data_IF_421651908800
#
_entry.id   IF_421651908800
#
_cell.length_a   1.000
_cell.length_b   1.000
_cell.length_c   1.000
_cell.angle_alpha   90.00
_cell.angle_beta   90.00
_cell.angle_gamma   90.00
#
_symmetry.space_group_name_H-M   'P 1'
#
loop_
_entity.id
_entity.type
_entity.pdbx_description
1 polymer ?
#
# COMPACT_ATOMS: atom_id res chain seq x y z
N UNK A 1 -20.94 -9.42 -6.34
CA UNK A 1 -21.08 -7.65 -5.79
C UNK A 1 -19.52 -7.52 -5.48
N UNK A 2 -18.63 -7.90 -5.21
CA UNK A 2 -17.03 -7.53 -5.17
C UNK A 2 -16.73 -6.54 -6.39
N UNK A 3 -17.16 -7.49 -7.63
CA UNK A 3 -16.97 -6.85 -9.53
C UNK A 3 -17.53 -5.39 -9.31
N UNK A 4 -18.89 -5.37 -9.15
CA UNK A 4 -19.37 -4.14 -9.21
C UNK A 4 -19.32 -2.98 -8.06
N UNK A 5 -18.92 -3.34 -6.89
CA UNK A 5 -18.34 -2.49 -6.00
C UNK A 5 -17.11 -1.87 -6.39
N UNK A 6 -16.24 -3.08 -7.40
CA UNK A 6 -15.16 -2.40 -7.55
C UNK A 6 -15.17 -1.44 -8.92
N UNK A 7 -16.51 -1.81 -9.83
CA UNK A 7 -15.85 -0.70 -10.80
C UNK A 7 -17.05 0.24 -10.05
N UNK A 8 -17.91 0.52 -9.18
CA UNK A 8 -18.60 1.64 -9.47
C UNK A 8 -18.20 2.42 -7.87
N UNK A 9 -16.99 3.25 -7.42
CA UNK A 9 -16.25 3.09 -6.34
C UNK A 9 -17.64 4.67 -6.35
N UNK A 10 -17.59 4.35 -4.74
CA UNK A 10 -18.12 5.59 -3.78
C UNK A 10 -17.19 6.36 -2.85
N UNK A 11 -17.05 8.01 -2.18
CA UNK A 11 -16.73 8.18 -1.78
C UNK A 11 -15.64 7.36 -0.52
N UNK A 12 -16.51 6.25 -0.27
CA UNK A 12 -15.80 5.76 0.89
C UNK A 12 -14.87 4.36 0.01
N UNK A 13 -14.80 4.47 -1.07
CA UNK A 13 -14.31 3.07 -1.61
C UNK A 13 -12.61 2.83 -1.32
N UNK A 14 -12.21 3.97 -1.12
CA UNK A 14 -10.72 3.74 -0.70
C UNK A 14 -10.73 3.07 0.81
N UNK A 15 -11.68 3.24 1.71
CA UNK A 15 -11.59 2.60 2.78
C UNK A 15 -12.17 1.60 3.38
N UNK A 16 -13.24 1.13 2.40
CA UNK A 16 -13.96 -0.11 2.30
C UNK A 16 -13.89 -0.95 1.49
N UNK A 17 -12.69 -0.89 -0.01
CA UNK A 17 -12.74 -1.87 -0.54
C UNK A 17 -11.11 -2.40 -0.54
N UNK A 18 -10.99 -3.15 -1.27
CA UNK A 18 -9.74 -3.77 -1.74
C UNK A 18 -9.84 -4.54 -3.22
N UNK A 19 -8.82 -3.92 -3.78
CA UNK A 19 -8.66 -4.75 -5.25
C UNK A 19 -8.60 -6.05 -5.48
N UNK A 20 -9.49 -7.15 -5.98
CA UNK A 20 -9.52 -8.13 -5.91
C UNK A 20 -8.16 -9.07 -6.62
N UNK A 21 -7.74 -7.82 -7.81
CA UNK A 21 -6.68 -7.91 -8.73
C UNK A 21 -5.58 -8.00 -7.39
N UNK A 22 -5.04 -6.67 -6.85
CA UNK A 22 -3.93 -6.88 -6.07
C UNK A 22 -4.43 -7.65 -5.24
N UNK A 23 -5.25 -7.93 -4.24
CA UNK A 23 -5.04 -8.96 -3.53
C UNK A 23 -4.86 -10.39 -3.78
N UNK A 24 -5.25 -10.68 -5.29
CA UNK A 24 -5.14 -11.84 -6.12
C UNK A 24 -3.75 -12.33 -6.52
N UNK A 25 -2.93 -10.71 -6.86
CA UNK A 25 -2.04 -11.10 -6.59
C UNK A 25 -0.69 -11.23 -6.14
N UNK A 26 -1.02 -10.72 -4.65
CA UNK A 26 -0.42 -10.95 -3.35
C UNK A 26 -0.42 -12.07 -2.46
N UNK A 27 -1.97 -13.05 -3.15
CA UNK A 27 -2.19 -14.14 -2.72
C UNK A 27 -1.01 -15.10 -3.87
N UNK A 28 -1.20 -14.80 -5.16
CA UNK A 28 -0.36 -15.54 -5.76
C UNK A 28 1.29 -15.75 -5.72
N UNK A 29 1.73 -14.10 -4.72
CA UNK A 29 3.26 -14.27 -4.93
C UNK A 29 3.80 -14.68 -3.19
N UNK A 30 2.54 -14.89 -2.20
CA UNK A 30 2.96 -15.73 -1.16
C UNK A 30 2.28 -17.03 -1.00
N UNK A 31 1.74 -17.88 -1.95
CA UNK A 31 1.75 -18.77 -2.61
C UNK A 31 2.92 -19.55 -3.50
N UNK A 32 3.54 -18.81 -3.99
CA UNK A 32 4.74 -18.95 -4.82
C UNK A 32 5.92 -19.66 -3.93
N UNK A 33 5.94 -18.45 -2.65
CA UNK A 33 6.53 -18.65 -1.85
C UNK A 33 6.74 -20.31 -0.74
N UNK A 34 5.24 -20.20 -0.49
CA UNK A 34 5.04 -21.63 0.01
C UNK A 34 5.25 -23.27 -1.06
N UNK A 35 4.84 -22.72 -1.97
CA UNK A 35 5.50 -23.70 -2.79
C UNK A 35 6.72 -24.19 -3.02
N UNK A 36 7.84 -22.92 -3.25
CA UNK A 36 9.04 -22.76 -3.10
C UNK A 36 9.59 -23.42 -1.88
N UNK A 37 9.02 -23.00 -0.52
CA UNK A 37 9.62 -23.25 0.32
C UNK A 37 8.93 -25.00 0.82
N UNK A 38 8.01 -25.46 0.56
CA UNK A 38 7.81 -27.15 0.78
C UNK A 38 8.45 -27.79 -0.03
N UNK A 39 8.70 -27.77 -0.89
CA UNK A 39 9.60 -28.08 -2.36
C UNK A 39 10.96 -28.46 -2.72
N UNK A 40 11.66 -27.42 -1.93
CA UNK A 40 12.99 -27.12 -1.31
C UNK A 40 13.50 -26.41 -2.62
N UNK A 41 12.46 -25.48 -3.35
CA UNK A 41 12.94 -24.95 -4.69
C UNK A 41 12.90 -25.62 -5.98
N UNK A 42 12.35 -26.90 -5.47
CA UNK A 42 12.03 -27.87 -7.00
C UNK A 42 10.97 -27.23 -7.84
N UNK A 43 9.97 -26.91 -7.35
CA UNK A 43 8.82 -26.43 -7.86
C UNK A 43 8.02 -24.77 -7.47
N UNK A 44 7.35 -24.32 -8.57
CA UNK A 44 7.07 -23.18 -8.39
C UNK A 44 5.61 -23.11 -8.54
N UNK A 45 4.85 -21.70 -8.59
CA UNK A 45 3.53 -21.63 -8.94
C UNK A 45 3.47 -21.98 -10.64
N UNK A 46 4.37 -21.45 -11.29
CA UNK A 46 4.54 -22.12 -12.88
C UNK A 46 4.22 -23.30 -12.95
N UNK A 47 4.72 -24.45 -12.47
CA UNK A 47 4.52 -25.25 -12.67
C UNK A 47 2.96 -26.15 -12.07
N UNK A 48 2.67 -25.59 -11.49
CA UNK A 48 1.08 -25.89 -11.02
C UNK A 48 0.39 -25.32 -12.33
N UNK A 49 0.58 -23.69 -12.53
CA UNK A 49 -0.51 -23.62 -13.41
C UNK A 49 -0.23 -24.38 -15.09
N UNK A 50 1.32 -25.11 -14.99
CA UNK A 50 1.76 -25.55 -16.21
C UNK A 50 0.71 -27.11 -16.56
N UNK A 51 0.56 -27.09 -15.36
CA UNK A 51 -0.73 -28.73 -14.93
C UNK A 51 -1.49 -28.73 -14.86
N UNK A 52 -2.08 -27.60 -14.59
CA UNK A 52 -3.43 -26.79 -14.60
C UNK A 52 -3.70 -26.99 -16.29
N UNK A 53 -2.63 -25.94 -17.15
CA UNK A 53 -3.50 -26.28 -18.43
C UNK A 53 -3.56 -27.31 -19.04
N UNK A 54 -1.98 -28.13 -18.60
CA UNK A 54 -1.73 -29.39 -19.34
C UNK A 54 -3.33 -30.34 -19.11
N UNK A 55 -3.81 -30.32 -18.06
CA UNK A 55 -5.06 -30.75 -17.98
C UNK A 55 -6.33 -30.74 -18.33
N UNK A 56 -6.56 -29.55 -18.06
CA UNK A 56 -7.50 -28.53 -18.25
C UNK A 56 -8.24 -27.63 -19.30
N UNK A 57 -6.84 -27.96 -20.37
CA UNK A 57 -6.83 -26.41 -21.83
C UNK A 57 -8.05 -27.13 -22.61
N UNK A 58 -8.81 -28.22 -22.39
CA UNK A 58 -9.99 -28.30 -23.07
C UNK A 58 -11.30 -28.31 -22.60
N UNK A 59 -11.37 -28.57 -21.12
CA UNK A 59 -12.80 -28.98 -20.54
C UNK A 59 -12.97 -27.56 -19.32
N UNK A 60 -12.12 -26.49 -18.95
CA UNK A 60 -11.99 -25.71 -18.05
C UNK A 60 -11.82 -26.42 -16.65
N UNK A 61 -11.85 -25.71 -15.89
CA UNK A 61 -11.59 -25.82 -14.26
C UNK A 61 -12.11 -25.81 -13.11
N UNK A 62 -12.58 -26.23 -12.01
CA UNK A 62 -12.81 -26.06 -11.13
C UNK A 62 -11.91 -25.08 -10.11
N UNK A 63 -12.48 -24.53 -9.22
CA UNK A 63 -11.35 -23.78 -8.18
C UNK A 63 -10.84 -24.98 -6.99
N UNK A 64 -11.64 -26.24 -7.01
CA UNK A 64 -10.67 -27.47 -6.41
C UNK A 64 -9.94 -28.34 -7.23
N UNK A 65 -9.98 -27.88 -8.56
CA UNK A 65 -9.26 -28.40 -8.93
C UNK A 65 -7.31 -28.11 -9.33
N UNK A 66 -7.63 -26.46 -9.02
CA UNK A 66 -6.33 -25.75 -8.50
C UNK A 66 -5.34 -26.37 -7.39
N UNK A 67 -6.84 -26.37 -6.12
CA UNK A 67 -6.56 -26.92 -4.89
C UNK A 67 -5.87 -28.00 -4.92
N UNK A 68 -6.26 -29.00 -5.75
CA UNK A 68 -6.03 -30.31 -5.37
C UNK A 68 -4.35 -30.38 -6.18
N UNK A 69 -3.97 -29.57 -7.66
CA UNK A 69 -2.71 -29.65 -8.22
C UNK A 69 -1.68 -29.06 -7.00
N UNK A 70 -2.17 -27.67 -6.56
CA UNK A 70 -1.07 -27.41 -5.63
C UNK A 70 -0.90 -28.37 -4.50
N UNK A 71 -1.95 -29.10 -4.21
CA UNK A 71 -1.38 -29.71 -2.85
C UNK A 71 -0.76 -31.05 -3.45
N UNK A 72 -0.56 -31.64 -4.36
CA UNK A 72 0.08 -32.52 -4.95
C UNK A 72 1.38 -32.16 -5.55
N UNK A 73 1.68 -31.14 -6.12
CA UNK A 73 2.65 -30.50 -5.97
C UNK A 73 3.79 -30.09 -4.61
N UNK A 74 3.00 -29.71 -3.69
CA UNK A 74 3.86 -29.48 -2.82
C UNK A 74 3.63 -30.66 -1.61
N UNK A 75 2.76 -32.05 -1.84
CA UNK A 75 2.95 -33.14 -1.57
C UNK A 75 2.40 -32.91 0.22
N UNK A 76 1.52 -31.65 0.54
CA UNK A 76 0.70 -31.74 1.38
C UNK A 76 -1.03 -31.33 1.26
N UNK A 77 -1.50 -31.31 1.78
CA UNK A 77 -3.03 -30.57 1.72
C UNK A 77 -3.29 -29.02 2.07
N UNK A 78 -3.43 -28.37 1.10
CA UNK A 78 -4.03 -27.05 0.75
C UNK A 78 -4.93 -26.24 1.14
N UNK A 79 -6.08 -27.42 1.35
CA UNK A 79 -7.60 -26.52 0.94
C UNK A 79 -7.38 -25.59 2.48
N UNK A 80 -7.23 -25.98 3.97
CA UNK A 80 -6.99 -24.99 4.50
C UNK A 80 -6.09 -23.62 4.23
N UNK A 81 -4.81 -23.58 3.83
CA UNK A 81 -3.88 -22.47 3.71
C UNK A 81 -5.02 -21.49 2.48
N UNK A 82 -6.06 -22.10 1.76
CA UNK A 82 -6.47 -21.38 0.50
C UNK A 82 -7.47 -20.65 1.29
N UNK A 83 -8.12 -21.53 2.19
CA UNK A 83 -9.92 -21.26 2.98
C UNK A 83 -9.26 -19.94 3.64
N UNK A 84 -7.80 -19.94 4.40
CA UNK A 84 -6.97 -18.97 5.68
C UNK A 84 -7.20 -17.69 3.92
N UNK A 85 -6.17 -18.04 3.19
CA UNK A 85 -5.99 -16.78 2.26
C UNK A 85 -7.27 -15.77 1.25
N UNK A 86 -8.17 -16.65 1.15
CA UNK A 86 -9.08 -16.14 0.95
C UNK A 86 -11.10 -15.93 0.89
N UNK A 87 -10.76 -16.82 2.17
CA UNK A 87 -12.15 -16.68 2.91
C UNK A 87 -12.24 -16.03 4.07
N UNK A 88 -10.85 -15.63 4.96
CA UNK A 88 -10.91 -15.33 6.09
C UNK A 88 -10.87 -13.99 5.97
N UNK A 89 -10.89 -13.34 7.36
CA UNK A 89 -10.73 -11.92 7.45
C UNK A 89 -9.67 -10.90 8.18
N UNK A 90 -8.87 -12.34 8.14
CA UNK A 90 -7.12 -12.16 8.71
C UNK A 90 -6.40 -11.53 7.98
N UNK A 91 -5.83 -10.82 8.61
CA UNK A 91 -4.59 -10.36 7.84
C UNK A 91 -3.29 -11.39 7.16
N UNK A 92 -3.39 -10.56 6.12
CA UNK A 92 -2.17 -11.86 5.18
C UNK A 92 -0.94 -11.31 6.09
N UNK A 93 -0.06 -12.37 6.48
CA UNK A 93 1.10 -12.71 6.48
C UNK A 93 2.62 -12.80 5.30
N UNK A 94 2.83 -11.64 5.69
CA UNK A 94 4.24 -12.09 4.64
C UNK A 94 5.86 -12.39 4.97
N UNK A 95 5.45 -12.90 6.59
CA UNK A 95 6.50 -13.61 7.07
C UNK A 95 7.29 -14.47 6.22
N UNK A 96 6.56 -15.73 5.93
CA UNK A 96 7.13 -16.59 5.22
C UNK A 96 7.75 -16.52 3.81
N UNK A 97 6.80 -14.73 2.92
CA UNK A 97 7.28 -14.88 1.58
C UNK A 97 8.52 -14.14 1.85
N UNK A 98 9.24 -13.22 3.08
CA UNK A 98 10.05 -12.16 3.16
C UNK A 98 11.20 -13.47 3.57
N UNK A 99 11.11 -14.14 4.39
CA UNK A 99 11.76 -15.42 4.61
C UNK A 99 12.42 -16.15 3.56
N UNK A 100 11.40 -16.86 2.82
CA UNK A 100 11.61 -17.49 1.47
C UNK A 100 12.87 -16.89 0.47
N UNK A 101 12.73 -15.21 0.14
CA UNK A 101 13.68 -14.85 -0.94
C UNK A 101 14.45 -13.80 0.57
N UNK A 102 14.75 -13.53 0.94
CA UNK A 102 15.48 -13.24 2.08
C UNK A 102 15.06 -11.34 2.03
N UNK A 103 13.72 -11.65 1.81
CA UNK A 103 13.18 -9.70 2.24
C UNK A 103 12.94 -8.98 3.32
N UNK A 104 13.49 -7.71 3.38
CA UNK A 104 12.64 -7.27 4.45
C UNK A 104 11.61 -5.80 4.05
N UNK A 105 11.11 -5.14 5.10
CA UNK A 105 10.31 -4.08 4.84
C UNK A 105 11.72 -2.99 5.39
N UNK A 106 11.82 -2.21 4.53
CA UNK A 106 12.08 -0.86 4.93
C UNK A 106 11.43 0.25 4.90
N UNK A 107 11.64 1.06 5.90
CA UNK A 107 10.63 2.31 5.93
C UNK A 107 10.75 3.57 4.40
N UNK A 108 10.04 3.61 3.86
CA UNK A 108 10.72 4.57 2.88
C UNK A 108 10.77 6.11 3.32
N UNK A 109 12.27 6.54 3.23
CA UNK A 109 12.60 7.71 3.74
C UNK A 109 11.93 8.98 2.99
N UNK A 110 11.15 9.69 4.28
CA UNK A 110 10.50 10.63 3.76
C UNK A 110 10.52 11.23 2.63
N UNK A 111 9.77 11.00 1.45
CA UNK A 111 9.96 11.87 0.22
C UNK A 111 10.41 13.41 0.32
N UNK A 112 12.10 13.52 0.21
CA UNK A 112 12.56 14.79 -0.13
C UNK A 112 12.00 14.94 -1.58
N UNK A 113 10.87 15.80 -1.69
CA UNK A 113 10.66 15.90 -2.87
C UNK A 113 11.74 16.98 -3.81
N UNK A 114 12.33 16.11 -4.58
CA UNK A 114 12.66 16.17 -5.94
C UNK A 114 12.06 17.48 -6.96
N UNK A 115 12.37 18.51 -6.64
CA UNK A 115 11.91 19.98 -7.25
C UNK A 115 12.96 20.60 -6.50
N UNK A 116 14.02 21.00 -6.95
CA UNK A 116 14.42 22.18 -6.96
C UNK A 116 15.18 22.62 -5.57
N UNK A 117 16.40 22.35 -6.06
CA UNK A 117 17.53 23.03 -5.18
C UNK A 117 17.66 24.51 -4.70
N UNK A 118 16.94 25.14 -3.81
CA UNK A 118 16.94 26.38 -3.53
C UNK A 118 17.80 25.96 -2.26
N UNK A 119 19.18 26.47 -2.65
CA UNK A 119 20.06 26.77 -1.73
C UNK A 119 19.80 27.69 -0.64
N UNK A 120 19.70 27.54 0.63
CA UNK A 120 19.32 28.49 1.57
C UNK A 120 20.56 29.62 1.86
N UNK A 121 19.51 30.80 1.99
CA UNK A 121 20.65 31.92 2.15
C UNK A 121 21.68 31.73 3.22
N UNK A 122 23.18 31.64 3.27
CA UNK A 122 24.23 31.51 4.31
C UNK A 122 23.88 32.70 5.55
N UNK A 123 23.46 31.79 7.03
CA UNK A 123 24.04 32.64 8.09
C UNK A 123 23.95 31.73 9.09
N UNK A 124 25.12 31.98 9.53
CA UNK A 124 25.74 31.07 10.79
C UNK A 124 24.92 31.40 12.04
N UNK A 125 24.59 30.05 12.32
CA UNK A 125 24.03 29.68 13.63
C UNK A 125 24.00 28.38 13.78
N UNK A 126 24.42 27.97 14.85
CA UNK A 126 24.90 26.81 15.15
C UNK A 126 23.71 26.32 16.49
N UNK A 127 23.12 25.30 15.62
CA UNK A 127 21.96 24.32 16.80
C UNK A 127 21.52 23.51 16.22
N UNK A 128 21.71 22.53 17.22
CA UNK A 128 21.98 21.16 17.22
C UNK A 128 21.49 20.02 16.37
N UNK A 129 21.92 19.00 16.01
CA UNK A 129 20.89 17.65 15.41
C UNK A 129 19.27 17.65 15.85
N UNK A 130 18.36 18.67 15.61
CA UNK A 130 17.00 18.04 16.15
C UNK A 130 16.67 17.09 14.64
N UNK A 131 16.15 15.94 15.39
CA UNK A 131 15.42 14.78 14.18
C UNK A 131 14.25 15.64 13.56
N UNK A 132 14.37 15.58 11.95
CA UNK A 132 14.04 16.25 10.74
C UNK A 132 12.30 16.15 11.26
N UNK A 133 11.47 17.03 11.63
CA UNK A 133 9.96 16.92 12.40
C UNK A 133 9.06 16.03 10.96
N UNK A 134 8.78 15.32 11.13
CA UNK A 134 7.75 14.36 10.47
C UNK A 134 6.78 15.03 10.22
N UNK A 135 6.25 15.30 8.88
CA UNK A 135 5.24 16.17 8.02
C UNK A 135 4.05 15.79 8.84
N UNK A 136 2.92 16.64 9.46
CA UNK A 136 1.85 16.57 9.65
C UNK A 136 0.80 16.16 8.67
N UNK A 137 0.16 15.22 8.63
CA UNK A 137 -0.94 14.56 7.74
C UNK A 137 -2.39 14.78 8.20
N UNK A 138 -2.94 15.06 7.71
CA UNK A 138 -4.38 15.48 7.85
C UNK A 138 -5.89 14.57 6.68
N UNK A 139 -5.10 13.73 6.13
CA UNK A 139 -5.78 12.55 5.80
C UNK A 139 -7.05 12.81 4.63
N UNK A 140 -6.89 13.91 3.94
CA UNK A 140 -7.50 14.43 3.13
C UNK A 140 -6.91 14.33 1.37
N UNK A 141 -8.01 13.85 0.31
CA UNK A 141 -7.76 14.26 -0.68
C UNK A 141 -8.71 15.71 -1.00
N UNK A 142 -7.91 16.75 -1.52
CA UNK A 142 -8.59 18.45 -1.84
C UNK A 142 -8.30 18.07 -3.28
N UNK A 143 -9.68 18.16 -3.92
CA UNK A 143 -9.69 18.72 -5.83
C UNK A 143 -10.25 19.77 -5.72
N UNK A 144 -10.09 20.71 -6.84
CA UNK A 144 -10.73 21.67 -7.52
C UNK A 144 -11.64 21.53 -8.32
N UNK A 145 -13.35 21.09 -7.31
CA UNK A 145 -14.14 21.61 -8.35
C UNK A 145 -14.88 22.81 -8.74
N UNK A 146 -15.00 23.20 -9.78
CA UNK A 146 -15.43 24.45 -10.14
C UNK A 146 -15.07 25.79 -9.59
N UNK A 147 -13.60 25.68 -8.77
CA UNK A 147 -13.31 26.74 -8.08
C UNK A 147 -13.26 26.23 -6.63
N UNK A 148 -13.86 25.14 -6.54
CA UNK A 148 -13.96 25.19 -4.61
C UNK A 148 -12.84 23.92 -4.60
N UNK A 149 -12.73 24.16 -3.41
CA UNK A 149 -11.27 23.16 -2.77
C UNK A 149 -12.15 21.66 -2.08
N UNK A 150 -13.05 21.03 -3.18
CA UNK A 150 -14.25 19.86 -2.47
C UNK A 150 -12.76 18.80 -1.50
N UNK A 151 -13.35 17.97 -0.74
CA UNK A 151 -12.73 17.06 -0.28
C UNK A 151 -13.17 15.89 -1.03
N UNK A 152 -12.56 14.98 -1.85
CA UNK A 152 -13.00 14.15 -2.40
C UNK A 152 -12.53 12.54 -1.73
N UNK A 153 -12.01 12.34 -0.53
CA UNK A 153 -11.63 11.62 -0.30
C UNK A 153 -10.96 12.06 1.43
N UNK A 154 -11.06 10.95 2.46
CA UNK A 154 -11.00 10.79 3.89
C UNK A 154 -10.36 10.07 4.30
N UNK A 155 -9.32 9.24 5.20
CA UNK A 155 -8.57 8.66 4.97
C UNK A 155 -8.79 8.28 6.30
N UNK A 156 -9.48 6.90 6.88
CA UNK A 156 -10.09 6.40 7.71
C UNK A 156 -9.43 6.31 9.04
N UNK A 157 -7.87 6.33 8.74
CA UNK A 157 -6.72 6.74 10.41
C UNK A 157 -6.76 7.76 10.07
N UNK A 158 -6.85 8.83 9.21
CA UNK A 158 -6.71 10.56 9.19
C UNK A 158 -6.50 11.53 10.03
N UNK A 159 -6.29 12.72 10.50
CA UNK A 159 -6.60 13.43 11.66
C UNK A 159 -8.36 14.16 11.22
N UNK A 160 -8.51 13.91 9.84
CA UNK A 160 -9.95 14.94 9.70
C UNK A 160 -10.77 14.10 9.80
N UNK A 161 -10.57 12.60 9.76
CA UNK A 161 -11.44 11.65 10.28
C UNK A 161 -11.80 11.20 11.35
N UNK A 162 -10.80 11.47 12.40
CA UNK A 162 -11.07 11.69 13.63
C UNK A 162 -11.75 12.58 13.95
N UNK A 163 -11.31 13.83 13.17
CA UNK A 163 -11.84 15.14 13.82
C UNK A 163 -13.73 15.32 13.19
N UNK A 164 -13.94 14.33 12.20
CA UNK A 164 -15.46 14.14 11.91
C UNK A 164 -15.42 15.10 10.33
N UNK A 165 -14.45 15.65 9.38
CA UNK A 165 -14.47 15.81 8.48
C UNK A 165 -15.01 14.99 7.10
N UNK A 166 -15.67 14.45 6.28
CA UNK A 166 -16.30 14.01 5.64
C UNK A 166 -15.88 13.94 3.89
N UNK A 167 -16.24 13.12 3.05
CA UNK A 167 -16.17 13.12 2.05
C UNK A 167 -17.71 14.52 1.42
N UNK A 168 -17.44 15.18 0.38
CA UNK A 168 -18.31 15.94 0.02
C UNK A 168 -18.24 17.63 0.99
N UNK A 169 -16.98 17.50 1.76
CA UNK A 169 -17.51 18.90 2.48
C UNK A 169 -16.32 19.67 1.15
N UNK A 170 -16.73 21.11 1.41
CA UNK A 170 -15.73 22.21 0.90
C UNK A 170 -14.73 22.41 1.57
N UNK A 171 -13.74 22.59 1.58
CA UNK A 171 -12.71 22.82 2.38
C UNK A 171 -12.33 24.93 1.92
N UNK A 172 -12.73 25.48 3.50
CA UNK A 172 -12.49 26.99 2.66
C UNK A 172 -11.53 27.36 3.54
N UNK A 173 -11.31 27.25 5.00
CA UNK A 173 -10.53 28.03 5.50
C UNK A 173 -9.79 26.99 6.84
N UNK A 174 -8.16 27.25 6.94
CA UNK A 174 -7.58 26.26 7.97
C UNK A 174 -6.99 27.35 8.73
N UNK A 175 -6.82 27.55 9.68
CA UNK A 175 -6.59 28.54 11.29
C UNK A 175 -6.78 29.80 10.73
N UNK A 176 -7.85 29.97 10.22
CA UNK A 176 -8.26 31.27 9.89
C UNK A 176 -7.63 31.69 8.28
N UNK A 177 -6.70 30.88 7.42
CA UNK A 177 -6.49 31.45 6.64
C UNK A 177 -7.43 30.58 5.26
N UNK A 178 -7.41 31.28 4.37
CA UNK A 178 -7.92 30.60 3.23
C UNK A 178 -7.38 29.69 2.16
N UNK A 179 -7.70 28.34 2.13
CA UNK A 179 -6.97 27.45 1.09
C UNK A 179 -7.88 26.81 0.13
N UNK A 180 -7.25 26.89 -1.06
CA UNK A 180 -7.15 25.70 -2.20
C UNK A 180 -6.88 24.57 -2.61
N UNK A 181 -7.02 24.03 -3.48
CA UNK A 181 -6.57 22.49 -3.64
C UNK A 181 -4.96 23.23 -4.30
N UNK A 182 -4.74 24.10 -4.79
CA UNK A 182 -3.39 24.63 -5.34
C UNK A 182 -2.20 25.08 -4.05
N UNK A 183 -2.79 25.91 -2.58
CA UNK A 183 -1.92 26.41 -1.65
C UNK A 183 -2.22 25.43 -0.54
N UNK A 184 -2.53 24.34 -0.29
CA UNK A 184 -2.92 23.24 0.34
C UNK A 184 -2.20 22.33 0.87
N UNK A 185 -1.21 22.11 0.12
CA UNK A 185 0.67 21.53 0.51
C UNK A 185 1.31 22.22 1.46
N UNK A 186 1.57 23.27 0.97
CA UNK A 186 2.16 24.41 1.91
C UNK A 186 1.91 25.16 2.80
N UNK A 187 0.58 25.49 3.15
CA UNK A 187 -0.35 25.60 3.84
C UNK A 187 0.21 24.84 5.17
N UNK A 188 -0.51 23.09 4.67
CA UNK A 188 -0.49 21.57 6.01
C UNK A 188 0.91 22.01 6.20
N UNK A 189 2.28 22.47 5.33
CA UNK A 189 3.82 22.39 5.55
C UNK A 189 4.29 23.01 6.92
N UNK A 190 3.58 23.68 7.14
CA UNK A 190 3.81 25.10 8.43
C UNK A 190 3.19 24.57 9.94
N UNK A 191 2.99 23.45 9.90
CA UNK A 191 1.88 22.62 10.96
C UNK A 191 2.88 21.42 11.18
N UNK A 192 3.28 21.26 12.91
CA UNK A 192 3.81 19.92 13.58
C UNK A 192 2.73 19.05 13.76
N UNK A 193 3.30 17.88 13.75
CA UNK A 193 2.44 16.73 14.40
C UNK A 193 2.02 17.08 15.99
N UNK A 194 1.03 16.86 15.96
CA UNK A 194 0.01 17.02 17.47
C UNK A 194 -0.25 19.03 17.42
N UNK A 195 0.06 19.22 16.44
CA UNK A 195 -1.06 20.96 16.36
C UNK A 195 -2.20 20.83 16.48
N UNK A 196 -3.09 21.43 16.91
CA UNK A 196 -4.65 21.36 17.03
C UNK A 196 -4.96 22.58 15.97
N UNK A 197 -5.67 22.63 14.81
CA UNK A 197 -6.09 23.59 13.88
C UNK A 197 -7.18 23.63 13.74
N UNK A 198 -7.66 24.77 13.10
CA UNK A 198 -9.31 25.19 13.28
C UNK A 198 -9.28 24.60 11.49
N UNK A 199 -10.19 23.98 11.36
CA UNK A 199 -10.62 23.65 9.78
C UNK A 199 -12.31 24.32 9.26
N UNK A 200 -11.90 24.82 8.59
CA UNK A 200 -13.41 25.36 8.32
C UNK A 200 -14.25 25.43 6.97
N UNK A 201 -15.28 24.48 7.41
CA UNK A 201 -15.78 23.65 6.04
C UNK A 201 -17.12 23.98 6.01
N UNK A 202 -17.70 23.88 4.44
CA UNK A 202 -18.90 23.82 4.57
C UNK A 202 -19.90 22.35 3.86
N UNK A 203 -20.40 22.21 4.73
CA UNK A 203 -21.15 20.85 4.36
C UNK A 203 -22.89 20.92 4.34
N UNK A 204 -23.66 20.60 3.16
CA UNK A 204 -24.81 20.97 2.85
C UNK A 204 -25.11 22.41 3.34
N UNK A 205 -24.46 23.24 2.78
CA UNK A 205 -24.85 24.61 2.93
C UNK A 205 -24.69 24.85 4.34
N UNK A 206 -24.08 24.49 5.21
CA UNK A 206 -23.71 24.93 6.47
C UNK A 206 -22.35 25.15 6.38
N UNK A 207 -21.82 26.38 7.44
CA UNK A 207 -20.54 26.44 7.92
C UNK A 207 -20.23 25.57 9.18
N UNK A 208 -18.67 24.92 9.35
CA UNK A 208 -18.88 24.61 10.43
C UNK A 208 -16.97 24.53 10.49
N UNK A 209 -16.79 24.85 12.29
CA UNK A 209 -15.40 24.91 12.48
C UNK A 209 -15.36 23.83 13.22
N UNK A 210 -14.21 23.06 12.68
CA UNK A 210 -14.28 22.06 12.85
C UNK A 210 -12.88 21.97 13.92
N UNK A 211 -12.29 21.54 14.85
CA UNK A 211 -10.79 21.54 15.45
C UNK A 211 -10.18 20.06 15.10
N UNK A 212 -9.05 20.03 14.62
CA UNK A 212 -8.62 18.60 13.88
C UNK A 212 -7.37 18.98 14.65
N UNK A 213 -6.32 17.27 15.65
CA UNK A 213 -5.68 17.30 15.45
C UNK A 213 -4.59 16.77 14.94
N UNK A 214 -3.12 17.36 14.29
CA UNK A 214 -2.53 16.63 13.52
C UNK A 214 -2.06 15.46 13.66
N UNK A 215 -2.44 14.46 13.20
CA UNK A 215 -1.68 13.32 13.14
C UNK A 215 -0.20 13.20 12.84
N UNK A 216 1.10 12.13 12.81
CA UNK A 216 1.89 11.80 12.05
C UNK A 216 1.29 10.63 11.04
N UNK A 217 1.52 10.89 9.80
CA UNK A 217 1.12 9.74 8.79
C UNK A 217 1.04 8.45 9.19
N UNK A 218 -0.16 8.21 9.23
CA UNK A 218 -0.57 6.53 9.81
C UNK A 218 0.26 5.56 8.22
N UNK A 219 0.19 5.99 7.30
CA UNK A 219 0.51 5.57 6.01
C UNK A 219 2.00 5.72 5.98
N UNK A 220 2.74 5.12 6.78
CA UNK A 220 4.24 4.75 6.06
C UNK A 220 4.29 3.93 4.87
N UNK A 221 4.63 4.47 4.03
CA UNK A 221 5.29 4.07 2.67
C UNK A 221 6.53 2.96 2.82
N UNK A 222 6.11 1.95 3.09
CA UNK A 222 7.56 0.62 3.00
C UNK A 222 8.28 0.62 1.44
N UNK A 223 9.63 0.39 1.49
CA UNK A 223 10.25 -0.72 0.43
C UNK A 223 10.55 -1.80 0.74
N UNK A 224 10.16 -2.75 -0.11
CA UNK A 224 10.97 -4.05 -0.24
C UNK A 224 12.10 -4.04 -0.47
N UNK A 225 12.90 -4.57 0.25
CA UNK A 225 14.29 -4.49 0.29
C UNK A 225 14.86 -5.83 0.46
N UNK A 226 16.08 -5.96 -0.16
CA UNK A 226 17.03 -7.77 0.25
C UNK A 226 17.71 -7.48 2.00
N UNK A 227 17.77 -8.68 2.49
CA UNK A 227 18.51 -8.23 3.29
C UNK A 227 19.80 -8.77 3.24
N UNK A 228 20.84 -7.90 4.05
CA UNK A 228 22.54 -7.57 3.69
C UNK A 228 23.05 -8.87 3.44
N UNK A 229 22.81 -10.09 4.03
CA UNK A 229 23.51 -11.24 4.17
C UNK A 229 22.32 -12.05 3.97
N UNK A 230 22.03 -12.18 3.02
CA UNK A 230 21.14 -13.23 2.54
C UNK A 230 21.53 -15.03 2.84
N UNK A 231 21.28 -15.78 2.91
CA UNK A 231 21.65 -17.47 3.10
C UNK A 231 21.85 -18.06 1.57
N UNK A 232 22.53 -19.17 1.54
CA UNK A 232 22.42 -19.42 -0.14
C UNK A 232 20.94 -19.88 -0.24
N UNK A 233 20.71 -20.75 0.41
CA UNK A 233 19.23 -21.02 0.10
C UNK A 233 17.85 -19.74 -0.38
N UNK A 234 18.21 -18.91 0.34
CA UNK A 234 17.75 -17.31 -0.06
C UNK A 234 18.29 -17.18 -1.39
N UNK A 235 19.03 -17.23 -1.74
CA UNK A 235 20.24 -16.22 -2.73
C UNK A 235 19.58 -17.37 -3.91
N UNK A 236 19.42 -18.94 -3.62
CA UNK A 236 18.84 -19.85 -5.02
C UNK A 236 17.50 -19.43 -5.16
N UNK A 237 16.82 -19.60 -4.22
CA UNK A 237 15.10 -19.13 -4.56
C UNK A 237 15.03 -17.47 -5.17
N UNK A 238 15.75 -16.54 -5.17
CA UNK A 238 15.69 -15.51 -5.09
C UNK A 238 16.34 -15.22 -6.69
N UNK A 239 17.21 -16.31 -7.28
CA UNK A 239 17.38 -15.94 -8.79
C UNK A 239 16.69 -16.94 -9.42
N UNK A 240 16.27 -18.07 -8.79
CA UNK A 240 15.26 -18.72 -9.41
C UNK A 240 13.73 -17.86 -10.18
N UNK A 241 13.47 -17.45 -8.65
CA UNK A 241 12.30 -16.84 -9.01
C UNK A 241 12.14 -15.58 -9.80
N UNK A 242 13.34 -14.95 -10.02
CA UNK A 242 13.84 -13.23 -11.02
C UNK A 242 14.17 -14.17 -12.15
N UNK A 243 14.48 -15.35 -12.48
CA UNK A 243 14.77 -15.91 -13.86
C UNK A 243 16.11 -15.04 -14.31
N UNK A 244 16.97 -14.71 -13.36
CA UNK A 244 17.95 -13.79 -13.51
C UNK A 244 19.27 -14.37 -14.45
N UNK A 245 19.69 -15.86 -14.46
CA UNK A 245 20.03 -16.78 -15.02
C UNK A 245 20.55 -16.60 -16.28
N UNK A 246 18.80 -16.61 -17.04
CA UNK A 246 18.06 -16.82 -18.11
C UNK A 246 18.20 -15.50 -18.79
N UNK A 247 17.86 -14.15 -18.11
CA UNK A 247 17.95 -13.45 -18.32
C UNK A 247 19.35 -12.70 -19.42
N UNK A 248 20.44 -12.83 -18.40
CA UNK A 248 22.05 -13.12 -18.64
C UNK A 248 22.38 -13.84 -20.07
N UNK A 249 21.46 -14.97 -19.95
CA UNK A 249 22.12 -16.07 -21.10
C UNK A 249 21.40 -15.43 -22.72
N UNK A 250 20.28 -14.92 -22.16
CA UNK A 250 19.58 -13.64 -23.22
C UNK A 250 20.11 -12.71 -24.06
N UNK A 251 20.83 -11.89 -23.10
CA UNK A 251 21.16 -10.23 -23.71
C UNK A 251 22.89 -10.36 -23.86
N UNK A 252 23.04 -11.59 -24.43
CA UNK A 252 24.72 -12.08 -24.98
C UNK A 252 24.09 -12.28 -26.67
#
# INVERSE_FOLDING_TARGET
>A
DTWIKFYRPDENAANSRISYYGKGALVGLILDAEIRTRTANQKSLDDCMRTLWQRHRGTGYENQDFINIVSETTGTPMQEWFAKMLASTDEMRFGPFLDCYGLRWKPKDGDKNKDGEKKPPEGEGDTGDAPAATPAIVGIELVNQSGKGMIEKVSRHGAASAAGIQAGDELIGWDGYRVTPENWSERLGLYKVGATVNALVTRRGKLLEIPVELNANPTESWNLVRVDTPTPEQEARWKSWLQIEEIAANAK
#
